data_IF_715478426980
#
_entry.id   IF_715478426980
#
_cell.length_a   1.000
_cell.length_b   1.000
_cell.length_c   1.000
_cell.angle_alpha   90.00
_cell.angle_beta   90.00
_cell.angle_gamma   90.00
#
_symmetry.space_group_name_H-M   'P 1'
#
loop_
_entity.id
_entity.type
_entity.pdbx_description
1 polymer ?
#
# COMPACT_ATOMS: atom_id res chain seq x y z
N UNK A 1 10.38 -10.92 -3.02
CA UNK A 1 9.04 -12.49 -2.46
C UNK A 1 7.68 -11.99 -2.29
N UNK A 2 6.80 -12.67 -2.99
CA UNK A 2 5.54 -11.91 -2.84
C UNK A 2 4.76 -12.73 -1.69
N UNK A 3 3.95 -11.92 -1.41
CA UNK A 3 3.53 -12.55 -0.20
C UNK A 3 1.57 -12.66 -0.44
N UNK A 4 1.48 -13.89 -1.01
CA UNK A 4 -0.24 -13.98 -1.66
C UNK A 4 -1.05 -14.20 -0.37
N UNK A 5 -2.09 -13.34 -0.67
CA UNK A 5 -3.73 -13.67 0.04
C UNK A 5 -4.07 -15.30 0.02
N UNK A 6 -3.72 -16.03 0.90
CA UNK A 6 -4.40 -16.93 1.02
C UNK A 6 -5.66 -17.74 1.18
N UNK A 7 -6.33 -16.84 1.11
CA UNK A 7 -7.48 -17.54 1.37
C UNK A 7 -8.37 -17.56 0.05
N UNK A 8 -8.35 -17.92 -0.52
CA UNK A 8 -9.39 -17.73 -1.94
C UNK A 8 -10.27 -17.47 -2.04
N UNK A 9 -10.59 -16.38 -2.55
CA UNK A 9 -11.82 -16.33 -2.85
C UNK A 9 -12.53 -16.96 -3.90
N UNK A 10 -13.78 -17.36 -3.53
CA UNK A 10 -14.29 -18.05 -3.92
C UNK A 10 -14.77 -17.42 -5.44
N UNK A 11 -14.68 -17.74 -6.34
CA UNK A 11 -14.63 -17.20 -7.68
C UNK A 11 -15.80 -16.41 -7.50
N UNK A 12 -15.69 -15.32 -8.37
CA UNK A 12 -14.50 -15.38 -9.38
C UNK A 12 -14.30 -13.81 -9.31
N UNK A 13 -14.14 -13.87 -8.17
CA UNK A 13 -13.51 -13.18 -8.31
C UNK A 13 -13.67 -12.17 -8.62
N UNK A 14 -14.04 -11.43 -8.13
CA UNK A 14 -14.11 -9.89 -7.96
C UNK A 14 -13.40 -9.38 -7.49
N UNK A 15 -12.25 -9.69 -6.48
CA UNK A 15 -11.85 -8.86 -5.06
C UNK A 15 -10.74 -8.54 -6.44
N UNK A 16 -10.30 -7.31 -6.44
CA UNK A 16 -9.27 -6.22 -6.46
C UNK A 16 -8.24 -6.89 -5.75
N UNK A 17 -7.24 -7.14 -5.94
CA UNK A 17 -6.03 -7.85 -5.54
C UNK A 17 -4.90 -7.21 -5.84
N UNK A 18 -4.79 -5.80 -6.17
CA UNK A 18 -3.36 -5.10 -6.24
C UNK A 18 -2.13 -5.16 -5.42
N UNK A 19 -1.07 -5.21 -6.27
CA UNK A 19 0.09 -5.38 -5.24
C UNK A 19 0.58 -4.09 -5.15
N UNK A 20 1.20 -3.86 -3.60
CA UNK A 20 1.47 -3.32 -2.89
C UNK A 20 3.07 -3.15 -2.67
N UNK A 21 3.34 -2.05 -3.49
CA UNK A 21 5.38 -2.23 -3.26
C UNK A 21 5.73 -1.74 -2.04
N UNK A 22 6.89 -2.43 -1.01
CA UNK A 22 6.79 -2.01 0.18
C UNK A 22 8.09 -1.24 -0.05
N UNK A 23 8.42 -0.09 0.24
CA UNK A 23 9.39 1.13 0.20
C UNK A 23 10.24 0.20 1.43
N UNK A 24 11.76 0.47 0.94
CA UNK A 24 13.22 -0.52 1.40
C UNK A 24 12.82 0.03 2.83
N UNK A 25 12.55 1.84 3.04
CA UNK A 25 12.25 2.14 4.44
C UNK A 25 11.39 1.30 5.59
N UNK A 26 10.27 0.99 5.02
CA UNK A 26 9.57 0.43 5.45
C UNK A 26 9.62 -1.43 5.96
N UNK A 27 10.16 -2.08 5.26
CA UNK A 27 10.52 -3.29 5.12
C UNK A 27 10.79 -3.95 6.47
N UNK A 28 11.61 -3.13 7.49
CA UNK A 28 11.24 -3.72 8.64
C UNK A 28 10.02 -4.28 9.56
N UNK A 29 8.73 -3.16 8.92
CA UNK A 29 7.72 -3.26 9.33
C UNK A 29 7.03 -4.70 8.53
N UNK A 30 7.55 -5.07 7.63
CA UNK A 30 7.17 -6.36 7.29
C UNK A 30 7.96 -7.70 7.08
N UNK A 31 8.76 -7.61 7.83
CA UNK A 31 10.13 -8.84 8.35
C UNK A 31 10.86 -8.69 7.01
N UNK A 32 11.01 -7.83 5.77
CA UNK A 32 11.68 -7.97 4.87
C UNK A 32 11.20 -8.06 3.47
N UNK A 33 9.76 -8.62 3.61
CA UNK A 33 8.98 -8.66 2.15
C UNK A 33 8.92 -7.62 1.27
N UNK A 34 8.82 -7.41 0.17
CA UNK A 34 9.09 -6.30 -0.53
C UNK A 34 7.58 -6.21 -1.12
N UNK A 35 6.86 -7.22 -1.71
CA UNK A 35 5.67 -6.89 -2.68
C UNK A 35 4.29 -7.71 -1.59
N UNK A 36 3.05 -7.32 -1.90
CA UNK A 36 2.42 -8.04 -0.94
C UNK A 36 1.03 -7.60 -1.82
N UNK A 37 0.12 -8.95 -2.12
CA UNK A 37 -1.03 -8.76 -3.04
C UNK A 37 -2.13 -8.82 -1.52
N UNK A 38 -2.88 -7.32 -1.84
CA UNK A 38 -3.88 -7.42 -0.97
C UNK A 38 -5.33 -7.16 -1.49
N UNK A 39 -5.94 -7.69 -0.84
CA UNK A 39 -7.50 -6.80 -1.52
C UNK A 39 -8.06 -5.91 -1.20
N UNK A 40 -8.82 -4.97 -1.93
CA UNK A 40 -9.01 -3.51 -1.87
C UNK A 40 -9.17 -3.04 -3.06
N UNK A 41 -9.96 -1.86 -2.78
CA UNK A 41 -10.51 -1.22 -4.09
C UNK A 41 -10.02 0.38 -3.95
N UNK A 42 -9.69 0.69 -2.61
CA UNK A 42 -8.58 2.10 -2.59
C UNK A 42 -7.66 1.73 -1.92
N UNK A 43 -6.67 3.21 -2.16
CA UNK A 43 -6.16 3.11 -1.13
C UNK A 43 -6.09 3.09 0.22
N UNK A 44 -6.99 3.57 0.61
CA UNK A 44 -7.51 3.51 2.08
C UNK A 44 -7.74 2.01 2.32
N UNK A 45 -8.11 1.30 1.76
CA UNK A 45 -8.26 -0.10 1.92
C UNK A 45 -7.48 -0.68 1.98
N UNK A 46 -6.03 -0.50 0.95
CA UNK A 46 -4.95 -1.30 1.17
C UNK A 46 -3.82 -1.04 2.61
N UNK A 47 -4.10 0.25 2.80
CA UNK A 47 -3.39 0.63 4.19
C UNK A 47 -4.16 0.00 5.42
N UNK A 48 -5.08 -0.09 5.34
CA UNK A 48 -6.27 -0.80 6.39
C UNK A 48 -5.22 -2.45 6.63
N UNK A 49 -5.31 -3.21 5.10
CA UNK A 49 -5.04 -4.54 5.31
C UNK A 49 -3.75 -4.56 5.75
N UNK A 50 -3.07 -3.68 5.04
CA UNK A 50 -1.32 -3.51 5.65
C UNK A 50 -1.32 -3.26 7.39
N UNK A 51 -2.12 -2.62 7.86
CA UNK A 51 -1.73 -2.65 8.78
C UNK A 51 -2.42 -3.58 9.89
N UNK A 52 -2.91 -4.68 9.24
CA UNK A 52 -3.84 -5.61 9.85
C UNK A 52 -2.46 -6.40 9.85
N UNK A 53 -2.29 -6.43 8.69
CA UNK A 53 -1.20 -7.85 8.51
C UNK A 53 0.22 -7.39 8.97
N UNK A 54 0.34 -5.98 9.02
CA UNK A 54 1.35 -5.94 9.53
C UNK A 54 1.83 -4.63 10.81
N UNK A 55 1.30 -5.35 11.69
CA UNK A 55 1.14 -3.75 12.44
C UNK A 55 2.11 -2.34 12.64
N UNK A 56 1.96 -1.45 12.51
CA UNK A 56 3.00 -0.75 12.98
C UNK A 56 3.13 0.32 11.28
N UNK A 57 2.43 -0.14 10.61
CA UNK A 57 3.25 0.10 9.21
C UNK A 57 1.85 0.77 8.84
N UNK A 58 0.66 1.40 8.83
CA UNK A 58 -0.10 2.08 8.66
C UNK A 58 0.03 3.15 9.22
N UNK A 59 0.87 3.26 10.30
CA UNK A 59 1.18 4.42 11.19
C UNK A 59 2.50 5.14 10.60
N UNK A 60 3.15 4.53 9.69
CA UNK A 60 4.01 5.03 8.80
C UNK A 60 3.61 5.97 7.38
N UNK A 61 2.52 5.05 7.18
CA UNK A 61 1.62 5.94 5.93
C UNK A 61 1.04 6.98 5.86
N UNK A 62 0.39 7.20 7.50
CA UNK A 62 -1.11 7.92 7.59
C UNK A 62 -0.72 8.97 8.22
N UNK A 63 -1.25 10.37 8.40
CA UNK A 63 -1.14 10.77 8.92
C UNK A 63 -2.81 12.20 9.33
N UNK A 64 -3.40 11.90 10.62
CA UNK A 64 -4.76 12.78 10.28
C UNK A 64 -5.95 11.72 9.31
N UNK A 65 -5.28 10.62 9.36
CA UNK A 65 -6.20 9.51 8.93
C UNK A 65 -6.22 9.99 6.77
N UNK A 66 -4.85 10.68 6.80
CA UNK A 66 -4.93 10.75 5.19
C UNK A 66 -3.68 10.47 4.88
N UNK A 67 -2.93 10.23 3.68
CA UNK A 67 -1.52 9.86 3.45
C UNK A 67 -0.52 10.87 3.82
N UNK A 68 0.81 10.71 4.51
CA UNK A 68 1.35 11.43 5.38
C UNK A 68 1.80 12.54 4.12
N UNK A 69 1.77 13.75 4.39
CA UNK A 69 2.66 15.06 3.08
C UNK A 69 4.07 14.50 2.40
N UNK A 70 4.85 13.26 3.31
CA UNK A 70 6.30 13.27 2.86
C UNK A 70 5.95 11.85 1.95
N UNK A 71 4.85 11.40 1.72
CA UNK A 71 4.95 10.16 1.03
C UNK A 71 4.04 10.78 -0.08
N UNK A 72 4.51 10.22 -1.50
CA UNK A 72 3.47 10.09 -2.89
C UNK A 72 3.44 8.64 -2.72
N UNK A 73 2.38 8.51 -3.75
CA UNK A 73 1.47 7.03 -3.89
C UNK A 73 1.73 7.15 -5.72
N UNK A 74 2.38 6.02 -6.12
CA UNK A 74 1.96 5.97 -7.44
C UNK A 74 0.99 4.76 -7.70
N UNK A 75 0.18 4.67 -8.58
CA UNK A 75 -0.55 3.77 -8.82
C UNK A 75 -0.59 3.25 -10.52
N UNK A 76 -0.21 1.90 -11.13
CA UNK A 76 0.41 2.06 -12.31
C UNK A 76 1.32 2.77 -12.86
N UNK A 77 2.44 3.24 -12.13
CA UNK A 77 3.22 4.45 -12.61
C UNK A 77 2.81 5.65 -12.65
N UNK A 78 2.04 6.27 -12.42
CA UNK A 78 1.46 7.70 -12.13
C UNK A 78 0.94 7.94 -10.62
N UNK A 79 1.42 9.45 -10.39
CA UNK A 79 1.24 9.79 -9.17
C UNK A 79 -0.31 10.12 -8.96
N UNK A 80 -0.52 9.58 -8.21
CA UNK A 80 -1.71 9.71 -7.87
C UNK A 80 -1.78 10.88 -6.10
N UNK A 81 -3.37 12.04 -6.52
CA UNK A 81 -3.28 12.90 -5.83
C UNK A 81 -4.58 12.95 -5.04
N UNK A 82 -5.14 11.84 -5.12
CA UNK A 82 -6.61 12.16 -4.36
C UNK A 82 -6.20 11.38 -3.08
N UNK A 83 -5.17 11.56 -2.39
CA UNK A 83 -4.89 10.86 -1.27
C UNK A 83 -5.73 9.07 -0.76
N UNK A 84 -5.97 8.59 0.23
CA UNK A 84 -6.86 7.78 0.78
C UNK A 84 -8.22 7.36 -0.27
N UNK A 85 -8.59 8.44 -1.06
CA UNK A 85 -9.71 8.16 -1.46
C UNK A 85 -9.58 7.32 -3.13
N UNK A 86 -8.20 7.63 -3.39
CA UNK A 86 -7.86 6.74 -5.07
C UNK A 86 -7.85 5.97 -4.56
N UNK A 87 -8.99 4.98 -5.90
CA UNK A 87 -8.86 3.65 -6.36
C UNK A 87 -7.90 3.31 -7.01
N UNK A 88 -8.08 1.91 -6.91
CA UNK A 88 -7.16 0.69 -7.41
C UNK A 88 -7.68 0.14 -8.15
N UNK A 89 -7.16 -0.56 -9.01
CA UNK A 89 -7.85 -1.76 -10.02
C UNK A 89 -7.20 -3.03 -10.06
N UNK A 90 -8.03 -3.88 -10.02
CA UNK A 90 -7.92 -5.52 -9.58
C UNK A 90 -5.94 -5.72 -9.71
N UNK A 91 -5.62 -5.21 -10.74
CA UNK A 91 -3.82 -5.89 -10.95
C UNK A 91 -2.98 -4.22 -10.78
N UNK A 92 -3.84 -3.39 -10.28
CA UNK A 92 -3.07 -2.24 -10.03
C UNK A 92 -1.44 -2.76 -9.12
N UNK A 93 -0.28 -1.61 -9.61
CA UNK A 93 0.32 -1.85 -9.00
C UNK A 93 0.83 -0.31 -7.77
N UNK A 94 1.21 -0.72 -6.56
CA UNK A 94 0.70 0.45 -5.31
C UNK A 94 2.05 0.93 -5.49
N UNK A 95 2.83 1.56 -5.10
CA UNK A 95 4.34 2.54 -4.68
C UNK A 95 3.75 3.45 -3.86
N UNK A 96 4.54 3.12 -2.59
CA UNK A 96 4.71 4.23 -1.35
C UNK A 96 5.99 4.60 -1.31
N UNK A 97 5.41 5.89 -1.97
CA UNK A 97 7.37 6.73 -2.17
C UNK A 97 7.65 7.76 -1.01
N UNK A 98 8.50 7.23 0.04
CA UNK A 98 8.89 8.52 1.06
C UNK A 98 9.90 9.29 0.64
N UNK A 99 9.23 10.77 0.76
CA UNK A 99 10.19 12.18 0.16
C UNK A 99 11.85 11.81 0.89
N UNK A 100 12.82 11.69 0.18
CA UNK A 100 13.84 11.93 0.88
C UNK A 100 14.39 12.79 1.09
N UNK A 101 15.00 13.45 1.13
CA UNK A 101 15.62 14.52 1.77
C UNK A 101 14.79 15.21 2.38
N UNK A 102 14.34 15.96 1.78
CA UNK A 102 14.38 16.83 2.11
C UNK A 102 13.97 16.48 3.71
N UNK A 103 13.73 16.93 3.99
CA UNK A 103 13.73 17.21 4.89
C UNK A 103 13.73 16.19 5.78
N UNK A 104 14.24 15.61 5.80
CA UNK A 104 14.10 15.12 6.36
C UNK A 104 15.04 15.52 6.78
N UNK A 105 15.02 15.70 7.12
CA UNK A 105 15.47 14.88 7.81
C UNK A 105 15.96 15.19 8.02
#
# INVERSE_FOLDING_TARGET
MIERWRAKPPAPYFFAMPTVVIPALLRKFTGGVERVELPGRSIRELIRQLGERFPGIDKQLLEDGDIRPSIAVSIDGEIATGGVLDTVAENSEVHFIPALGGGEV
#
